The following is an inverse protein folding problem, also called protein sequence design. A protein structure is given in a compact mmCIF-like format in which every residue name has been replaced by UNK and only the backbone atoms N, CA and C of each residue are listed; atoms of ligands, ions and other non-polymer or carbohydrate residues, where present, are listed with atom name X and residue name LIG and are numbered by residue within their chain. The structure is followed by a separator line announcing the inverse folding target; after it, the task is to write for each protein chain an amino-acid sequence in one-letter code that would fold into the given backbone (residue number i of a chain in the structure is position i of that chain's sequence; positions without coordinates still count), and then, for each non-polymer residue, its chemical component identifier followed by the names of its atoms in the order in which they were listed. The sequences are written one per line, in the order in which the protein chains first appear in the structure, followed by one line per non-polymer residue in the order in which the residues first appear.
data_IF_415283765112
#
_entry.id   IF_415283765112
#
_cell.length_a   1.000
_cell.length_b   1.000
_cell.length_c   1.000
_cell.angle_alpha   90.00
_cell.angle_beta   90.00
_cell.angle_gamma   90.00
#
_symmetry.space_group_name_H-M   'P 1'
#
loop_
_entity.id
_entity.type
_entity.pdbx_description
1 polymer ?
#
# COMPACT_ATOMS: atom_id res chain seq x y z
N UNK A 1 27.68 4.54 10.06
CA UNK A 1 28.48 4.75 8.65
C UNK A 1 27.74 4.93 7.85
N UNK A 2 26.42 3.39 8.04
CA UNK A 2 25.53 3.89 6.65
C UNK A 2 24.36 4.69 6.98
N UNK A 3 23.82 5.16 8.24
CA UNK A 3 22.93 6.19 8.29
C UNK A 3 23.23 7.72 7.37
N UNK A 4 24.36 7.88 8.24
CA UNK A 4 24.93 9.46 8.06
C UNK A 4 25.43 9.48 6.62
N UNK A 5 25.77 8.52 6.17
CA UNK A 5 26.14 8.33 4.26
C UNK A 5 24.95 8.65 3.78
N UNK A 6 23.67 7.82 4.03
CA UNK A 6 22.65 8.05 2.91
C UNK A 6 22.19 9.57 3.14
N UNK A 7 22.20 9.64 4.85
CA UNK A 7 21.54 11.48 4.99
C UNK A 7 22.34 12.08 3.78
N UNK A 8 23.89 12.31 3.45
CA UNK A 8 25.13 13.02 2.87
C UNK A 8 24.46 12.85 1.69
N UNK A 9 23.97 11.57 1.14
CA UNK A 9 23.93 11.05 -0.46
C UNK A 9 22.45 11.39 -0.67
N UNK A 10 21.89 11.90 0.56
CA UNK A 10 20.39 12.50 -0.18
C UNK A 10 19.40 13.65 0.40
N UNK A 11 20.59 14.41 0.62
CA UNK A 11 20.31 15.55 1.71
C UNK A 11 19.18 16.76 0.63
N UNK A 12 20.01 16.37 -0.79
CA UNK A 12 19.12 17.54 -1.74
C UNK A 12 17.72 16.97 -2.41
N UNK A 13 17.31 15.90 -1.85
CA UNK A 13 16.27 15.27 -2.08
C UNK A 13 14.93 15.42 -1.64
N UNK A 14 13.50 15.70 -2.28
CA UNK A 14 12.62 15.81 -1.97
C UNK A 14 11.49 15.30 -2.65
N UNK A 15 10.01 15.39 -1.88
CA UNK A 15 8.87 14.85 -2.84
C UNK A 15 8.42 16.27 -3.71
N UNK A 16 8.24 15.98 -4.78
CA UNK A 16 7.73 16.53 -6.04
C UNK A 16 6.23 16.44 -6.44
N UNK A 17 5.41 17.30 -6.16
CA UNK A 17 4.18 16.94 -6.47
C UNK A 17 4.43 17.98 -8.24
N UNK A 18 3.23 17.14 -8.95
CA UNK A 18 3.26 17.69 -10.20
C UNK A 18 1.80 17.80 -10.26
N UNK A 19 1.98 19.79 -11.01
CA UNK A 19 0.59 20.07 -11.48
C UNK A 19 -0.74 19.39 -12.08
N UNK A 20 -1.88 19.42 -11.66
CA UNK A 20 -2.39 18.66 -12.66
C UNK A 20 -2.50 17.34 -12.99
N UNK A 21 -1.46 16.54 -13.00
CA UNK A 21 -1.00 15.39 -12.43
C UNK A 21 -2.53 14.20 -12.01
N UNK A 22 -3.15 13.48 -12.47
CA UNK A 22 -4.25 12.82 -11.82
C UNK A 22 -4.92 13.18 -10.42
N UNK A 23 -5.49 14.71 -11.32
CA UNK A 23 -6.15 15.91 -10.29
C UNK A 23 -7.25 14.95 -9.01
N UNK A 24 -7.27 15.30 -8.21
CA UNK A 24 -8.24 14.64 -7.26
C UNK A 24 -8.45 12.64 -6.76
N UNK A 25 -7.27 12.42 -7.54
CA UNK A 25 -7.14 10.79 -7.40
C UNK A 25 -6.10 10.34 -6.55
N UNK A 26 -6.37 9.61 -5.40
CA UNK A 26 -5.69 8.76 -4.56
C UNK A 26 -4.98 7.56 -5.53
N UNK A 27 -3.42 7.08 -5.65
CA UNK A 27 -2.93 6.07 -6.01
C UNK A 27 -2.57 5.23 -4.71
N UNK A 28 -2.66 4.10 -4.70
CA UNK A 28 -2.70 3.76 -3.01
C UNK A 28 -1.50 2.33 -3.69
N UNK A 29 -0.59 1.72 -2.74
CA UNK A 29 -0.13 0.72 -2.75
C UNK A 29 -0.10 0.12 -1.54
N UNK A 30 -0.18 -1.35 -1.84
CA UNK A 30 0.56 -2.12 -0.50
C UNK A 30 0.87 -3.61 -0.82
N UNK A 31 1.73 -3.89 -0.11
CA UNK A 31 2.45 -5.27 -0.30
C UNK A 31 3.16 -5.94 1.54
N UNK A 32 3.01 -7.49 1.28
CA UNK A 32 3.67 -7.71 2.56
C UNK A 32 4.70 -8.62 2.38
N UNK A 33 5.37 -8.02 3.43
CA UNK A 33 6.72 -9.24 3.24
C UNK A 33 5.80 -10.21 4.27
N UNK A 34 6.15 -11.71 3.67
CA UNK A 34 5.18 -13.01 4.13
C UNK A 34 6.71 -13.61 5.39
N UNK A 35 6.52 -13.50 6.73
CA UNK A 35 6.91 -14.57 7.50
C UNK A 35 8.41 -13.16 7.83
N UNK A 36 8.31 -12.49 7.42
CA UNK A 36 9.95 -11.88 7.15
C UNK A 36 10.67 -11.67 8.54
N UNK A 37 9.96 -11.76 9.54
CA UNK A 37 10.66 -11.58 11.03
C UNK A 37 11.07 -13.01 11.74
N UNK A 38 12.11 -13.96 11.32
CA UNK A 38 12.62 -14.85 12.27
C UNK A 38 11.86 -15.70 12.94
N UNK A 39 12.50 -14.26 14.10
CA UNK A 39 12.33 -14.52 15.62
C UNK A 39 10.70 -14.65 15.68
N UNK A 40 9.82 -14.16 15.35
CA UNK A 40 8.34 -14.17 15.35
C UNK A 40 7.31 -15.20 14.33
N UNK A 41 7.86 -14.91 13.57
CA UNK A 41 7.01 -15.36 12.11
C UNK A 41 5.95 -14.59 11.72
N UNK A 42 6.10 -13.22 12.07
CA UNK A 42 5.49 -11.99 11.53
C UNK A 42 5.54 -11.43 10.77
N UNK A 43 4.83 -11.30 9.43
CA UNK A 43 5.18 -10.11 8.03
C UNK A 43 4.94 -9.15 8.70
N UNK A 44 5.36 -8.50 7.32
CA UNK A 44 5.79 -6.99 7.82
C UNK A 44 4.62 -6.69 6.43
N UNK A 45 3.49 -5.32 6.84
CA UNK A 45 2.73 -4.49 5.72
C UNK A 45 3.72 -3.27 5.67
N UNK A 46 4.11 -2.97 4.01
CA UNK A 46 4.25 -1.69 3.61
C UNK A 46 2.95 -1.16 2.61
N UNK A 47 2.86 -0.10 2.96
CA UNK A 47 2.18 0.94 2.28
C UNK A 47 2.58 2.23 1.66
N UNK A 48 1.86 2.43 0.23
CA UNK A 48 2.50 4.15 -0.35
C UNK A 48 1.02 4.22 -0.65
N UNK A 49 1.12 6.27 -0.71
CA UNK A 49 -0.34 6.40 -0.84
C UNK A 49 0.55 7.68 -1.44
N UNK A 50 0.19 8.22 -2.62
CA UNK A 50 0.35 9.17 -3.44
C UNK A 50 -0.52 10.05 -4.06
N UNK A 51 -0.51 11.57 -4.29
CA UNK A 51 -1.18 12.38 -4.49
C UNK A 51 -0.71 13.16 -5.43
N UNK A 52 -0.97 13.78 -6.15
CA UNK A 52 -0.23 14.46 -7.33
C UNK A 52 0.89 13.97 -8.15
N UNK A 53 1.17 12.67 -8.43
CA UNK A 53 2.45 11.87 -8.35
C UNK A 53 3.84 11.99 -7.48
N UNK A 54 3.28 12.66 -5.86
CA UNK A 54 4.25 12.64 -4.69
C UNK A 54 3.57 11.68 -3.59
N UNK A 55 4.54 11.10 -3.18
CA UNK A 55 4.23 10.45 -1.68
C UNK A 55 3.74 11.26 -0.50
N UNK A 56 2.11 10.92 -0.28
CA UNK A 56 1.17 12.17 0.95
C UNK A 56 1.47 11.10 2.13
N UNK A 57 1.38 9.65 1.95
CA UNK A 57 1.27 8.78 3.40
C UNK A 57 2.11 7.49 3.08
N UNK A 58 2.76 7.37 3.94
CA UNK A 58 3.72 5.86 3.65
C UNK A 58 3.56 4.68 5.20
N UNK A 59 4.01 3.91 5.21
CA UNK A 59 4.49 3.45 6.63
C UNK A 59 4.66 1.64 6.18
N UNK A 60 5.85 1.54 6.80
CA UNK A 60 6.16 -0.09 7.47
C UNK A 60 6.17 -0.26 8.30
N UNK A 61 5.12 -1.59 8.89
CA UNK A 61 4.14 -2.17 9.84
C UNK A 61 4.55 -3.59 10.20
N UNK A 62 5.06 -4.16 11.24
CA UNK A 62 5.22 -5.64 11.31
C UNK A 62 3.51 -5.71 12.06
N UNK A 63 2.93 -7.18 11.06
CA UNK A 63 1.37 -7.78 11.45
C UNK A 63 1.75 -7.83 13.18
N UNK A 64 0.38 -7.52 13.45
CA UNK A 64 0.24 -7.72 15.25
C UNK A 64 0.14 -9.21 15.11
N UNK A 65 -0.26 -10.26 13.77
CA UNK A 65 -1.15 -11.46 13.74
C UNK A 65 0.20 -12.20 13.26
N UNK A 66 0.43 -13.58 13.26
CA UNK A 66 1.09 -14.29 12.64
C UNK A 66 0.21 -14.53 11.30
N UNK A 67 0.75 -14.38 10.13
CA UNK A 67 0.14 -15.14 8.76
C UNK A 67 0.20 -16.04 8.50
N UNK A 68 -0.62 -17.16 7.95
CA UNK A 68 -0.54 -18.96 7.86
C UNK A 68 -0.19 -18.44 6.36
N UNK A 69 -0.12 -17.76 5.73
CA UNK A 69 0.00 -17.87 4.21
C UNK A 69 0.28 -16.63 3.80
N UNK A 70 1.08 -16.05 2.30
CA UNK A 70 1.25 -15.10 1.50
C UNK A 70 -0.25 -14.24 1.72
N UNK A 71 -0.95 -14.96 1.04
CA UNK A 71 -2.68 -13.86 0.82
C UNK A 71 -3.18 -13.19 2.24
N UNK A 72 -3.00 -14.19 3.21
CA UNK A 72 -3.30 -13.75 4.57
C UNK A 72 -2.88 -11.98 4.97
N UNK A 73 -1.06 -12.44 4.90
CA UNK A 73 -0.28 -11.02 4.96
C UNK A 73 -1.11 -9.63 4.24
N UNK A 74 -1.26 -10.15 2.77
CA UNK A 74 -1.53 -9.46 1.76
C UNK A 74 -3.17 -8.81 2.14
N UNK A 75 -3.68 -9.41 2.61
CA UNK A 75 -5.14 -8.84 2.91
C UNK A 75 -4.82 -8.21 4.43
N UNK A 76 -4.30 -8.37 5.23
CA UNK A 76 -4.12 -7.35 6.26
C UNK A 76 -3.61 -6.29 5.60
N UNK A 77 -2.35 -6.44 4.85
CA UNK A 77 -1.86 -4.82 4.39
C UNK A 77 -3.08 -4.10 3.59
N UNK A 78 -3.61 -4.63 2.52
CA UNK A 78 -4.70 -3.82 2.08
C UNK A 78 -5.27 -3.70 3.09
N UNK A 79 -5.91 -4.33 4.07
CA UNK A 79 -6.87 -3.76 5.17
C UNK A 79 -6.51 -2.77 5.62
N UNK A 80 -4.98 -2.40 6.00
CA UNK A 80 -4.50 -1.05 6.35
C UNK A 80 -4.40 -0.03 5.42
N UNK A 81 -3.99 -0.05 4.20
CA UNK A 81 -4.10 1.14 3.42
C UNK A 81 -5.74 0.77 3.23
N UNK A 82 -6.45 0.15 3.10
CA UNK A 82 -8.15 1.03 2.96
C UNK A 82 -8.46 1.68 3.97
N UNK A 83 -7.72 1.61 5.01
CA UNK A 83 -8.28 1.70 6.10
C UNK A 83 -7.63 3.38 6.00
N UNK A 84 -6.50 3.66 5.89
CA UNK A 84 -5.46 5.12 6.10
C UNK A 84 -6.31 5.62 4.92
N UNK A 85 -6.49 5.41 3.39
CA UNK A 85 -6.98 5.65 2.21
C UNK A 85 -8.77 6.66 3.17
N UNK A 86 -9.46 5.62 3.77
CA UNK A 86 -10.43 6.24 4.47
C UNK A 86 -10.37 7.35 5.16
N UNK A 87 -9.28 7.35 5.69
CA UNK A 87 -8.92 8.31 7.13
C UNK A 87 -8.40 9.28 6.36
N UNK A 88 -7.93 9.48 4.49
CA UNK A 88 -7.07 10.40 4.09
C UNK A 88 -8.46 11.42 3.72
N UNK A 89 -8.93 10.32 2.99
CA UNK A 89 -10.48 10.73 2.51
C UNK A 89 -11.06 11.89 3.19
N UNK A 90 -10.98 11.95 4.35
CA UNK A 90 -12.60 12.26 5.39
C UNK A 90 -11.12 13.82 5.74
N UNK A 91 -9.56 13.48 6.05
CA UNK A 91 -9.24 14.74 6.66
C UNK A 91 -9.16 15.62 5.24
N UNK A 92 -8.92 15.11 3.99
CA UNK A 92 -8.79 16.01 2.87
C UNK A 92 -10.24 16.96 2.35
N UNK A 93 -11.39 15.77 2.86
CA UNK A 93 -12.72 16.67 2.52
C UNK A 93 -13.01 18.42 3.09
N UNK A 94 -12.13 18.64 3.98
CA UNK A 94 -12.40 20.21 4.20
C UNK A 94 -11.06 21.24 3.34
N UNK A 95 -9.92 20.86 2.91
CA UNK A 95 -9.30 21.03 2.61
C UNK A 95 -8.99 21.22 0.71
N UNK A 96 -9.30 19.69 0.06
CA UNK A 96 -9.17 19.88 -1.21
C UNK A 96 -10.40 18.85 -1.73
N UNK A 97 -10.73 18.78 -2.98
CA UNK A 97 -11.49 17.62 -3.56
C UNK A 97 -10.84 16.40 -4.28
N UNK A 98 -10.98 15.60 -3.78
CA UNK A 98 -10.71 14.47 -3.92
C UNK A 98 -11.79 13.69 -4.52
N UNK A 99 -12.05 14.36 -6.09
CA UNK A 99 -13.17 13.75 -6.65
C UNK A 99 -13.23 11.93 -7.54
N UNK A 100 -11.98 11.99 -7.42
CA UNK A 100 -11.50 10.54 -8.08
C UNK A 100 -11.71 9.45 -6.89
N UNK A 101 -12.62 8.43 -7.50
CA UNK A 101 -12.41 6.97 -6.15
C UNK A 101 -10.79 6.10 -6.25
N UNK A 102 -10.32 6.68 -5.13
CA UNK A 102 -9.04 6.40 -4.95
C UNK A 102 -9.06 4.79 -4.96
N UNK A 103 -7.22 4.61 -6.23
CA UNK A 103 -7.36 3.00 -6.44
C UNK A 103 -6.03 2.76 -5.61
N UNK A 104 -6.84 0.96 -4.67
CA UNK A 104 -5.53 0.34 -4.27
C UNK A 104 -5.27 -1.06 -4.97
N UNK A 105 -3.95 -0.22 -5.39
CA UNK A 105 -3.23 -1.47 -6.02
C UNK A 105 -1.92 -2.77 -5.14
N UNK A 106 -2.71 -4.06 -5.78
CA UNK A 106 -1.94 -4.89 -5.00
C UNK A 106 -1.37 -6.17 -5.93
N UNK A 107 -0.57 -6.68 -5.60
CA UNK A 107 0.15 -8.01 -6.77
C UNK A 107 -0.58 -9.28 -6.63
N UNK A 108 -1.44 -9.48 -5.66
CA UNK A 108 -1.74 -11.04 -4.91
C UNK A 108 -3.11 -10.35 -5.91
N UNK A 109 -3.39 -11.37 -7.04
CA UNK A 109 -4.67 -11.82 -7.57
C UNK A 109 -5.65 -12.49 -6.77
N UNK A 110 -5.18 -13.39 -5.51
CA UNK A 110 -6.07 -14.26 -4.87
C UNK A 110 -6.67 -12.95 -3.62
N UNK A 111 -5.99 -12.04 -3.15
CA UNK A 111 -6.55 -10.52 -2.65
C UNK A 111 -7.61 -10.06 -2.88
N UNK A 112 -7.46 -10.16 -4.98
CA UNK A 112 -8.34 -8.98 -5.59
C UNK A 112 -9.53 -10.07 -5.43
N UNK A 113 -9.41 -11.34 -6.12
CA UNK A 113 -10.56 -12.02 -5.93
C UNK A 113 -11.46 -12.32 -5.03
N UNK A 114 -11.07 -12.22 -3.99
CA UNK A 114 -11.25 -11.90 -2.37
C UNK A 114 -11.83 -11.27 -2.14
N UNK A 115 -11.40 -9.89 -2.66
CA UNK A 115 -12.28 -8.30 -2.68
C UNK A 115 -13.65 -8.72 -3.53
N UNK A 116 -13.59 -9.14 -4.37
CA UNK A 116 -14.81 -9.38 -5.70
C UNK A 116 -15.23 -10.18 -4.91
N UNK A 117 -15.09 -11.93 -5.07
CA UNK A 117 -16.27 -12.67 -4.51
C UNK A 117 -16.35 -13.02 -3.47
N UNK A 118 -17.97 -13.12 -3.37
CA UNK A 118 -18.32 -14.36 -1.85
C UNK A 118 -18.17 -15.41 -1.77
N UNK A 119 -17.96 -16.69 -2.44
CA UNK A 119 -17.74 -17.82 -2.59
C UNK A 119 -16.17 -18.50 -1.89
N UNK A 120 -15.78 -18.30 -0.47
CA UNK A 120 -14.83 -18.76 -0.39
C UNK A 120 -15.21 -19.53 1.32
N UNK A 121 -14.80 -21.10 0.81
CA UNK A 121 -14.96 -21.58 2.29
C UNK A 121 -13.50 -21.48 3.42
N UNK A 122 -14.21 -21.51 4.83
CA UNK A 122 -13.87 -21.79 5.63
C UNK A 122 -12.34 -21.31 6.25
N UNK A 123 -11.89 -19.75 6.26
CA UNK A 123 -11.25 -19.54 7.00
C UNK A 123 -11.51 -18.74 8.28
N UNK A 124 -10.01 -18.49 9.16
CA UNK A 124 -10.20 -17.67 10.49
C UNK A 124 -10.93 -16.39 10.36
N UNK A 125 -11.91 -16.83 11.15
CA UNK A 125 -12.97 -15.51 11.59
C UNK A 125 -12.36 -13.84 11.70
N UNK A 126 -11.17 -13.77 12.10
CA UNK A 126 -10.36 -12.33 12.09
C UNK A 126 -9.53 -11.69 10.46
N UNK A 127 -9.22 -13.38 9.77
CA UNK A 127 -9.15 -12.69 7.98
C UNK A 127 -10.20 -12.71 7.70
N UNK A 128 -11.47 -13.15 7.58
CA UNK A 128 -12.56 -12.94 6.46
C UNK A 128 -13.28 -11.28 7.20
N UNK A 129 -13.03 -10.76 8.57
CA UNK A 129 -13.66 -10.10 8.78
C UNK A 129 -12.94 -8.54 8.20
N UNK A 130 -11.42 -8.90 8.17
CA UNK A 130 -10.44 -7.77 7.16
C UNK A 130 -10.99 -7.75 5.63
N UNK A 131 -11.20 -8.60 5.24
CA UNK A 131 -11.70 -9.12 3.97
C UNK A 131 -13.38 -8.37 3.47
N UNK A 132 -14.11 -8.94 4.28
CA UNK A 132 -15.38 -8.40 4.05
C UNK A 132 -15.82 -6.62 4.51
N UNK A 133 -14.13 -5.90 5.53
CA UNK A 133 -14.31 -4.69 5.59
C UNK A 133 -13.74 -3.82 4.18
N UNK A 134 -13.11 -5.09 3.21
CA UNK A 134 -12.19 -4.39 1.82
C UNK A 134 -13.50 -4.36 0.87
N UNK A 135 -14.31 -5.38 1.27
CA UNK A 135 -15.11 -5.88 0.25
C UNK A 135 -16.69 -4.42 0.38
N UNK A 136 -16.42 -4.69 1.33
CA UNK A 136 -17.78 -3.24 1.43
C UNK A 136 -17.48 -1.78 1.25
N UNK A 137 -16.40 -1.53 1.41
CA UNK A 137 -15.79 -0.28 1.29
C UNK A 137 -15.68 -0.24 -0.61
N UNK A 138 -15.05 -1.59 -1.00
CA UNK A 138 -14.88 -1.32 -2.70
C UNK A 138 -16.58 -1.15 -3.43
N UNK A 139 -17.65 -2.17 -2.76
CA UNK A 139 -19.16 -2.44 -3.23
C UNK A 139 -20.13 -0.51 -2.71
N UNK A 140 -19.46 0.44 -2.14
CA UNK A 140 -19.64 1.68 -1.14
C UNK A 140 -19.38 2.07 -2.58
N UNK A 141 -17.98 2.29 -3.10
CA UNK A 141 -17.89 3.22 -4.41
C UNK A 141 -16.52 3.67 -3.17
N UNK A 142 -16.61 3.59 -2.10
CA UNK A 142 -15.26 4.51 -1.50
C UNK A 142 -14.05 4.48 -2.31
N UNK A 143 -13.62 2.92 -2.53
CA UNK A 143 -12.30 2.68 -3.36
C UNK A 143 -12.52 1.69 -4.23
N UNK A 144 -11.13 1.48 -5.06
CA UNK A 144 -11.46 0.37 -6.24
C UNK A 144 -10.21 -0.70 -5.45
N UNK A 145 -10.16 -1.39 -5.78
CA UNK A 145 -8.64 -2.69 -5.89
C UNK A 145 -8.67 -3.18 -7.10
N UNK A 146 -7.81 -3.00 -7.53
CA UNK A 146 -6.59 -3.47 -8.67
C UNK A 146 -5.72 -4.24 -8.87
N UNK A 147 -5.13 -5.42 -9.99
CA UNK A 147 -3.78 -5.85 -9.85
C UNK A 147 -3.12 -4.95 -10.89
N UNK A 148 -1.60 -4.76 -9.73
CA UNK A 148 -0.34 -4.26 -10.41
C UNK A 148 0.47 -5.23 -10.90
N UNK A 149 1.25 -4.48 -11.93
CA UNK A 149 2.52 -5.43 -11.96
C UNK A 149 3.84 -5.66 -11.01
N UNK A 150 4.33 -6.89 -10.84
CA UNK A 150 5.39 -6.31 -9.43
C UNK A 150 6.50 -5.19 -9.96
N UNK A 151 6.74 -5.05 -11.08
CA UNK A 151 7.26 -4.07 -11.97
C UNK A 151 6.63 -2.57 -11.34
N UNK A 152 5.27 -2.20 -11.13
CA UNK A 152 4.85 -1.11 -10.64
C UNK A 152 4.72 -0.95 -9.44
N UNK A 153 4.54 -2.19 -8.94
CA UNK A 153 4.56 -2.66 -7.34
C UNK A 153 5.44 -1.42 -6.29
N UNK A 154 4.70 -0.27 -5.96
CA UNK A 154 5.48 0.75 -5.57
C UNK A 154 5.81 0.47 -3.74
N UNK A 155 5.09 -0.66 -3.51
CA UNK A 155 5.13 -0.87 -1.91
C UNK A 155 6.06 -1.96 -1.25
N UNK A 156 6.82 -2.33 -2.53
CA UNK A 156 8.01 -3.25 -2.59
C UNK A 156 8.99 -2.50 -1.77
N UNK A 157 9.20 -1.17 -2.13
CA UNK A 157 10.53 -0.09 -1.67
C UNK A 157 10.18 -0.47 0.15
N UNK A 158 8.92 -0.68 0.76
CA UNK A 158 8.80 -1.32 2.17
C UNK A 158 8.98 -2.62 2.64
N UNK A 159 8.99 -3.63 1.60
CA UNK A 159 8.78 -5.02 1.86
C UNK A 159 9.92 -5.64 1.44
N UNK A 160 10.45 -5.03 0.29
CA UNK A 160 11.81 -6.43 -0.25
C UNK A 160 13.11 -5.51 -0.13
N UNK A 161 14.07 -6.38 0.19
CA UNK A 161 15.64 -5.85 0.09
C UNK A 161 15.80 -5.82 -1.95
N UNK A 162 15.52 -4.37 -2.06
CA UNK A 162 15.98 -3.67 -3.15
C UNK A 162 17.38 -3.77 -3.60
N UNK A 163 18.23 -4.04 -5.00
CA UNK A 163 18.82 -2.91 -5.60
C UNK A 163 18.83 -2.41 -5.59
N UNK A 164 20.14 -1.05 -5.97
CA UNK A 164 20.16 0.34 -6.11
C UNK A 164 19.35 0.64 -7.59
N UNK A 165 19.86 0.07 -8.69
CA UNK A 165 18.31 0.73 -9.73
C UNK A 165 17.15 0.39 -9.27
N UNK A 166 16.75 -0.46 -8.98
CA UNK A 166 15.05 -0.43 -9.14
C UNK A 166 14.90 -0.05 -7.43
N UNK A 167 15.36 0.74 -6.36
CA UNK A 167 15.52 1.72 -5.48
C UNK A 167 14.79 2.79 -6.00
N UNK A 168 15.78 2.91 -6.93
CA UNK A 168 15.66 4.49 -7.97
C UNK A 168 14.87 4.48 -8.73
N UNK A 169 14.47 3.36 -9.51
CA UNK A 169 13.41 3.93 -9.88
C UNK A 169 11.81 4.26 -9.15
N UNK A 170 11.84 3.38 -7.97
CA UNK A 170 10.61 3.60 -7.06
C UNK A 170 10.40 4.62 -6.34
N UNK A 171 12.13 5.62 -6.24
CA UNK A 171 12.20 6.79 -5.63
C UNK A 171 11.54 7.68 -6.80
N UNK A 172 12.01 7.66 -7.83
CA UNK A 172 11.15 8.81 -8.99
C UNK A 172 9.89 8.32 -8.99
N UNK A 173 9.27 7.30 -8.51
CA UNK A 173 7.67 6.74 -8.54
C UNK A 173 6.82 7.39 -7.57
N UNK A 174 7.15 7.77 -6.31
CA UNK A 174 6.85 8.51 -5.62
C UNK A 174 7.26 10.01 -5.33
N UNK A 175 7.49 10.54 -6.98
CA UNK A 175 7.70 12.13 -6.58
C UNK A 175 9.40 12.38 -5.90
N UNK A 176 10.20 11.05 -5.49
CA UNK A 176 11.59 11.79 -4.65
C UNK A 176 12.38 11.78 -5.80
N UNK A 177 12.68 13.27 -5.98
CA UNK A 177 13.91 13.84 -7.37
C UNK A 177 14.78 13.99 -6.12
#
# INVERSE_FOLDING_TARGET
KRVLRYIAGSYDKGIVYKHKYKQGLLECYSDADFGGCEASGRSTSGIVILYSGGAISWFIQRQSVVATTTTESEIIATNKCCREIIWLKRLFSSVTKLDGIPVLQVDNTAAIRLAQNPEFHRRTKHMSIKHFFIREKVLEKELLVQQVSTEDQIADMMTKPLFKPRLITLCSKIGLL
#
